data_IF_081668525979
#
_entry.id   IF_081668525979
#
_cell.length_a   1.000
_cell.length_b   1.000
_cell.length_c   1.000
_cell.angle_alpha   90.00
_cell.angle_beta   90.00
_cell.angle_gamma   90.00
#
_symmetry.space_group_name_H-M   'P 1'
#
loop_
_entity.id
_entity.type
_entity.pdbx_description
1 polymer ?
#
# COMPACT_ATOMS: atom_id res chain seq x y z
N UNK A 1 -0.28 -22.02 -7.89
CA UNK A 1 1.22 -21.80 -9.25
C UNK A 1 1.73 -22.98 -8.93
N UNK A 2 1.79 -24.24 -9.92
CA UNK A 2 3.06 -25.05 -9.29
C UNK A 2 4.53 -24.15 -9.13
N UNK A 3 4.61 -24.82 -8.60
CA UNK A 3 6.08 -23.48 -8.21
C UNK A 3 7.51 -24.37 -9.06
N UNK A 4 7.78 -23.36 -9.60
CA UNK A 4 8.98 -24.12 -10.53
C UNK A 4 10.38 -24.18 -9.29
N UNK A 5 10.35 -25.66 -9.29
CA UNK A 5 11.64 -25.74 -8.56
C UNK A 5 12.72 -25.61 -8.87
N UNK A 6 13.12 -24.98 -10.66
CA UNK A 6 14.65 -24.97 -10.72
C UNK A 6 14.57 -23.57 -11.00
N UNK A 7 13.70 -22.47 -10.82
CA UNK A 7 13.63 -20.94 -10.53
C UNK A 7 14.21 -21.21 -8.70
N UNK A 8 13.35 -21.97 -8.19
CA UNK A 8 13.88 -22.15 -6.25
C UNK A 8 15.66 -21.99 -6.17
N UNK A 9 15.89 -23.12 -7.23
CA UNK A 9 17.13 -23.64 -6.76
C UNK A 9 18.07 -22.28 -7.29
N UNK A 10 17.70 -21.67 -8.32
CA UNK A 10 18.56 -20.57 -8.40
C UNK A 10 18.46 -19.59 -7.68
N UNK A 11 17.70 -18.94 -7.02
CA UNK A 11 17.05 -18.18 -6.32
C UNK A 11 18.28 -18.28 -4.97
N UNK A 12 18.06 -19.57 -4.69
CA UNK A 12 18.96 -20.37 -3.58
C UNK A 12 20.58 -19.84 -4.32
N UNK A 13 21.07 -20.40 -5.22
CA UNK A 13 22.12 -20.11 -5.40
C UNK A 13 22.78 -18.56 -5.22
N UNK A 14 22.02 -17.99 -5.69
CA UNK A 14 21.65 -16.15 -5.61
C UNK A 14 22.19 -16.05 -3.64
N UNK A 15 22.06 -16.89 -3.13
CA UNK A 15 22.15 -16.53 -2.10
C UNK A 15 20.25 -15.59 -1.36
N UNK A 16 19.45 -15.66 -2.00
CA UNK A 16 18.46 -15.13 -1.86
C UNK A 16 17.52 -16.06 -0.59
N UNK A 17 17.08 -16.01 -0.01
CA UNK A 17 15.97 -16.05 1.35
C UNK A 17 14.88 -16.38 0.24
N UNK A 18 14.30 -18.10 0.49
CA UNK A 18 13.09 -18.19 -0.37
C UNK A 18 12.11 -18.98 0.68
N UNK A 19 10.92 -18.20 1.05
CA UNK A 19 10.43 -18.64 1.72
C UNK A 19 8.99 -19.23 1.16
N UNK A 20 8.72 -20.77 1.30
CA UNK A 20 7.37 -21.16 0.59
C UNK A 20 6.43 -20.86 1.35
N UNK A 21 5.44 -20.66 0.89
CA UNK A 21 3.61 -20.76 1.79
C UNK A 21 2.88 -21.03 1.58
N UNK A 22 2.01 -21.72 2.71
CA UNK A 22 1.04 -22.83 2.06
C UNK A 22 0.06 -21.53 1.58
N UNK A 23 -1.24 -22.10 0.55
CA UNK A 23 -2.23 -21.32 0.59
C UNK A 23 -3.35 -21.59 1.14
N UNK A 24 -4.31 -20.21 1.49
CA UNK A 24 -5.07 -20.44 2.69
C UNK A 24 -6.08 -21.00 1.63
N UNK A 25 -7.02 -21.56 2.62
CA UNK A 25 -8.40 -21.89 2.17
C UNK A 25 -9.20 -21.06 1.58
N UNK A 26 -9.24 -19.73 1.61
CA UNK A 26 -9.96 -19.02 1.41
C UNK A 26 -8.99 -17.91 1.03
N UNK A 27 -9.10 -17.21 -0.13
CA UNK A 27 -8.37 -16.55 -0.69
C UNK A 27 -8.75 -15.02 -0.42
N UNK A 28 -9.94 -14.51 0.19
CA UNK A 28 -10.37 -13.40 0.75
C UNK A 28 -10.55 -12.81 -0.73
N UNK A 29 -11.37 -11.13 -0.69
CA UNK A 29 -11.98 -10.17 -1.59
C UNK A 29 -10.29 -10.22 -2.05
N UNK A 30 -10.55 -10.28 -3.73
CA UNK A 30 -9.23 -9.56 -4.44
C UNK A 30 -8.21 -10.66 -4.23
N UNK A 31 -8.12 -11.69 -3.19
CA UNK A 31 -7.07 -12.95 -3.43
C UNK A 31 -5.92 -12.03 -1.84
N UNK A 32 -6.44 -10.83 -1.05
CA UNK A 32 -5.92 -10.39 -0.45
C UNK A 32 -5.40 -11.43 0.87
N UNK A 33 -5.65 -12.58 0.75
CA UNK A 33 -5.34 -13.49 1.87
C UNK A 33 -3.60 -14.00 1.37
N UNK A 34 -3.58 -14.14 0.32
CA UNK A 34 -2.40 -14.60 -0.27
C UNK A 34 -1.27 -13.24 0.15
N UNK A 35 -1.44 -12.38 -0.12
CA UNK A 35 -0.62 -11.03 0.28
C UNK A 35 -0.38 -10.59 1.56
N UNK A 36 -1.39 -10.81 2.25
CA UNK A 36 -1.47 -11.11 4.08
C UNK A 36 -0.24 -11.85 4.58
N UNK A 37 -0.63 -12.99 4.00
CA UNK A 37 0.18 -14.45 3.89
C UNK A 37 1.64 -14.27 3.94
N UNK A 38 1.55 -14.31 2.26
CA UNK A 38 3.40 -13.92 1.82
C UNK A 38 3.97 -12.68 2.40
N UNK A 39 3.32 -11.26 2.82
CA UNK A 39 3.92 -10.47 3.15
C UNK A 39 4.41 -10.70 4.75
N UNK A 40 3.32 -11.00 5.07
CA UNK A 40 3.27 -11.30 7.32
C UNK A 40 5.03 -12.50 7.27
N UNK A 41 4.58 -13.31 6.56
CA UNK A 41 5.71 -14.37 7.00
C UNK A 41 6.89 -13.65 6.33
N UNK A 42 6.73 -13.27 5.38
CA UNK A 42 8.27 -12.33 4.74
C UNK A 42 9.04 -11.40 5.89
N UNK A 43 8.38 -10.36 5.91
CA UNK A 43 8.76 -9.72 7.15
C UNK A 43 9.28 -10.22 8.54
N UNK A 44 8.07 -10.94 8.95
CA UNK A 44 8.97 -12.02 9.98
C UNK A 44 10.03 -12.68 10.03
N UNK A 45 10.58 -13.48 8.80
CA UNK A 45 11.56 -13.52 8.32
C UNK A 45 12.94 -12.97 8.43
N UNK A 46 12.42 -11.87 8.02
CA UNK A 46 13.15 -10.21 8.10
C UNK A 46 13.74 -9.81 9.57
N UNK A 47 13.00 -9.91 10.45
CA UNK A 47 12.77 -9.77 11.79
C UNK A 47 13.75 -10.61 12.80
N UNK A 48 13.77 -11.92 12.48
CA UNK A 48 14.17 -13.18 12.83
C UNK A 48 15.48 -13.06 12.52
N UNK A 49 16.13 -12.34 11.18
CA UNK A 49 17.31 -12.06 10.71
C UNK A 49 17.97 -10.82 11.62
N UNK A 50 17.43 -10.67 12.41
CA UNK A 50 17.67 -9.09 12.78
C UNK A 50 17.54 -7.60 12.54
N UNK A 51 16.54 -7.32 11.05
CA UNK A 51 16.20 -6.40 10.56
C UNK A 51 15.76 -5.13 11.14
N UNK A 52 16.08 -4.41 11.37
CA UNK A 52 15.03 -2.96 12.14
C UNK A 52 14.52 -2.61 10.92
N UNK A 53 14.70 -2.51 10.05
CA UNK A 53 13.93 -1.66 8.65
C UNK A 53 13.28 -2.67 7.68
N UNK A 54 12.67 -2.58 6.98
CA UNK A 54 11.98 -3.56 5.91
C UNK A 54 11.81 -2.58 4.73
N UNK A 55 11.68 -2.72 3.46
CA UNK A 55 11.12 -2.92 2.15
C UNK A 55 10.42 -3.85 1.70
N UNK A 56 9.20 -3.78 1.76
CA UNK A 56 8.11 -4.27 0.86
C UNK A 56 7.53 -4.22 -0.13
N UNK A 57 8.46 -5.00 -1.33
CA UNK A 57 7.64 -4.70 -2.61
C UNK A 57 7.69 -5.89 -3.09
N UNK A 58 7.27 -6.19 -4.89
CA UNK A 58 6.60 -6.81 -5.08
C UNK A 58 7.64 -7.51 -6.46
N UNK A 59 7.40 -9.05 -6.37
CA UNK A 59 8.38 -9.60 -7.26
C UNK A 59 8.33 -9.79 -8.54
N UNK A 60 7.30 -8.79 -9.21
CA UNK A 60 7.20 -8.29 -10.24
C UNK A 60 7.74 -7.04 -10.95
N UNK A 61 8.31 -6.23 -9.57
CA UNK A 61 8.63 -4.49 -9.62
C UNK A 61 10.05 -4.69 -9.39
N UNK A 62 10.49 -3.62 -9.53
CA UNK A 62 11.91 -3.30 -9.49
C UNK A 62 12.25 -1.24 -9.33
N UNK A 63 12.55 -1.10 -8.27
CA UNK A 63 13.18 -0.09 -7.95
C UNK A 63 14.82 0.36 -8.69
N UNK A 64 14.55 1.52 -9.34
CA UNK A 64 15.86 1.82 -10.31
C UNK A 64 17.16 2.98 -9.64
N UNK A 65 15.88 3.62 -8.77
CA UNK A 65 16.72 5.01 -7.56
C UNK A 65 18.42 4.12 -7.39
N UNK A 66 19.85 5.16 -7.90
CA UNK A 66 21.01 3.97 -7.49
C UNK A 66 20.91 3.96 -5.77
N UNK A 67 20.40 5.03 -5.39
CA UNK A 67 20.50 5.37 -3.81
C UNK A 67 19.23 5.22 -3.05
N UNK A 68 18.78 4.21 -2.75
CA UNK A 68 17.62 3.87 -2.54
C UNK A 68 17.11 3.73 -1.25
N UNK A 69 18.01 2.98 -0.62
CA UNK A 69 18.50 2.70 0.82
C UNK A 69 18.22 4.22 1.67
N UNK A 70 19.14 5.46 0.90
CA UNK A 70 19.83 6.41 1.73
C UNK A 70 18.01 6.95 1.50
N UNK A 71 17.91 7.15 0.52
CA UNK A 71 16.82 8.36 -0.46
C UNK A 71 15.55 7.79 0.46
N UNK A 72 15.07 6.93 0.91
CA UNK A 72 14.18 5.98 1.75
C UNK A 72 14.22 6.61 3.50
N UNK A 73 15.74 6.49 3.86
CA UNK A 73 15.81 6.75 5.23
C UNK A 73 15.74 8.48 5.43
N UNK A 74 16.37 8.98 4.62
CA UNK A 74 15.92 10.46 4.32
C UNK A 74 14.53 10.75 4.33
N UNK A 75 13.57 10.80 4.13
CA UNK A 75 12.24 10.78 4.32
C UNK A 75 11.53 10.27 5.61
N UNK A 76 12.44 9.42 6.38
CA UNK A 76 11.57 8.79 7.55
C UNK A 76 12.49 10.57 8.83
N UNK A 77 13.82 10.66 8.20
CA UNK A 77 14.42 12.00 8.86
C UNK A 77 13.77 13.33 8.81
N UNK A 78 13.42 13.67 7.20
CA UNK A 78 12.87 14.57 7.00
C UNK A 78 11.27 14.86 7.54
N UNK A 79 10.60 14.07 7.59
CA UNK A 79 9.33 14.09 8.10
C UNK A 79 8.95 12.92 9.75
N UNK A 80 9.66 13.43 10.52
CA UNK A 80 9.46 12.86 11.41
C UNK A 80 7.66 12.36 12.03
N UNK A 81 7.48 11.38 12.34
CA UNK A 81 6.35 10.98 13.09
C UNK A 81 6.00 12.03 14.58
N UNK A 82 4.88 12.46 14.84
CA UNK A 82 4.82 13.44 16.02
C UNK A 82 4.81 12.67 17.06
N UNK A 83 5.10 12.88 17.91
CA UNK A 83 5.68 12.65 19.53
C UNK A 83 4.53 11.87 20.68
N UNK A 84 2.97 12.68 20.11
CA UNK A 84 1.77 12.25 20.32
C UNK A 84 1.39 10.39 19.77
N UNK A 85 1.64 9.99 18.71
CA UNK A 85 1.82 8.56 18.80
C UNK A 85 2.82 7.53 18.95
N UNK A 86 2.69 7.32 19.92
CA UNK A 86 3.01 6.16 20.40
C UNK A 86 3.04 4.58 20.18
N UNK A 87 2.24 4.16 19.47
CA UNK A 87 1.94 3.43 19.17
C UNK A 87 2.40 2.95 17.79
N UNK A 88 3.24 3.93 16.91
CA UNK A 88 3.88 3.83 15.54
C UNK A 88 5.50 4.83 15.94
N UNK A 89 6.08 3.84 15.34
CA UNK A 89 7.55 4.42 15.53
C UNK A 89 7.98 5.14 14.29
N UNK A 90 8.21 5.14 13.31
CA UNK A 90 8.10 6.25 12.20
C UNK A 90 7.23 5.96 10.87
N UNK A 91 6.59 7.08 10.37
CA UNK A 91 5.93 7.19 9.17
C UNK A 91 6.31 5.52 8.47
N UNK A 92 5.11 5.62 7.60
CA UNK A 92 5.45 4.71 6.84
C UNK A 92 5.50 4.68 5.52
N UNK A 93 6.56 4.93 4.71
CA UNK A 93 6.86 5.39 3.08
C UNK A 93 6.77 4.47 2.34
N UNK A 94 5.39 5.08 1.55
CA UNK A 94 4.41 3.82 -0.05
C UNK A 94 4.41 5.29 -0.89
N UNK A 95 4.24 4.42 -2.11
CA UNK A 95 3.87 5.30 -3.77
C UNK A 95 2.72 5.82 -4.04
N UNK A 96 2.74 6.90 -4.58
CA UNK A 96 1.81 7.83 -5.32
C UNK A 96 1.47 6.50 -6.01
N UNK A 97 1.85 5.28 -6.64
CA UNK A 97 1.27 4.43 -7.57
C UNK A 97 -0.02 3.44 -6.74
N UNK A 98 -1.04 3.53 -7.27
CA UNK A 98 -2.14 3.11 -6.58
C UNK A 98 -3.03 3.97 -5.72
N UNK A 99 -1.93 4.49 -4.90
CA UNK A 99 -2.96 6.01 -4.00
C UNK A 99 -3.93 6.67 -4.32
N UNK A 100 -4.80 6.70 -4.61
CA UNK A 100 -5.87 7.51 -5.47
C UNK A 100 -6.48 9.07 -4.02
N UNK A 101 -6.95 9.77 -4.01
CA UNK A 101 -7.15 10.82 -3.61
C UNK A 101 -8.48 10.61 -3.26
N UNK A 102 -9.16 9.97 -3.68
CA UNK A 102 -10.75 10.04 -3.67
C UNK A 102 -10.63 8.02 -2.94
N UNK A 103 -10.17 7.53 -2.93
CA UNK A 103 -10.13 6.43 -2.06
C UNK A 103 -9.51 6.17 -0.84
N UNK A 104 -10.84 6.23 -0.10
CA UNK A 104 -10.53 7.13 1.61
C UNK A 104 -9.54 5.65 2.07
N UNK A 105 -8.70 6.11 2.67
CA UNK A 105 -7.59 5.28 3.36
C UNK A 105 -7.20 4.15 2.58
N UNK A 106 -6.78 4.38 1.19
CA UNK A 106 -6.16 3.12 0.35
C UNK A 106 -5.02 3.43 -0.06
N UNK A 107 -3.74 3.42 1.03
CA UNK A 107 -2.78 3.75 0.81
C UNK A 107 -2.26 2.42 0.15
N UNK A 108 -1.76 2.21 -1.42
CA UNK A 108 -0.72 1.75 -1.65
C UNK A 108 0.22 0.52 -1.24
N UNK A 109 0.04 -0.82 -0.97
CA UNK A 109 0.95 -1.84 -0.11
C UNK A 109 1.72 -2.38 -1.34
N UNK A 110 1.91 -2.07 -2.64
CA UNK A 110 2.78 -2.51 -3.39
C UNK A 110 4.37 -2.38 -3.34
N UNK A 111 4.70 -1.31 -2.73
CA UNK A 111 5.76 -0.74 -2.18
C UNK A 111 5.76 0.09 -0.74
N UNK A 112 6.47 -0.31 0.05
CA UNK A 112 6.18 0.02 1.59
C UNK A 112 7.89 0.03 2.10
N UNK A 113 8.18 1.08 2.71
CA UNK A 113 9.16 1.50 3.41
C UNK A 113 8.81 1.25 4.82
N UNK A 114 9.65 1.05 6.53
CA UNK A 114 9.24 1.38 7.38
C UNK A 114 9.92 0.90 8.70
N UNK A 115 9.91 1.15 9.50
CA UNK A 115 10.71 0.37 10.71
C UNK A 115 9.63 -1.11 11.02
N UNK A 116 10.35 -2.17 10.84
CA UNK A 116 9.50 -3.40 11.42
C UNK A 116 8.60 -3.69 11.82
N UNK A 117 8.38 -2.86 13.42
CA UNK A 117 7.11 -3.02 14.11
C UNK A 117 5.94 -2.82 13.27
N UNK A 118 6.14 -1.55 13.09
CA UNK A 118 5.12 -0.51 12.23
C UNK A 118 4.94 -1.41 11.05
N UNK A 119 5.45 -1.83 10.01
CA UNK A 119 5.37 -2.74 9.08
C UNK A 119 4.50 -4.10 9.07
N UNK A 120 5.07 -4.70 10.46
CA UNK A 120 4.73 -5.66 10.44
C UNK A 120 3.14 -5.47 10.78
N UNK A 121 2.71 -4.36 11.76
CA UNK A 121 1.21 -4.14 12.29
C UNK A 121 0.80 -3.57 10.86
N UNK A 122 1.14 -2.98 9.90
CA UNK A 122 0.43 -2.94 8.53
C UNK A 122 0.12 -4.33 7.92
N UNK A 123 1.20 -5.25 7.61
CA UNK A 123 0.54 -6.62 6.69
C UNK A 123 0.81 -7.77 7.76
N UNK A 124 -0.05 -7.45 8.78
CA UNK A 124 -0.75 -8.12 9.66
C UNK A 124 -1.91 -8.38 9.81
N UNK A 125 -3.14 -8.22 9.26
CA UNK A 125 -4.66 -7.81 10.01
C UNK A 125 -4.93 -9.14 9.51
N UNK A 126 -6.24 -9.74 10.68
CA UNK A 126 -6.99 -10.74 10.44
C UNK A 126 -6.99 -11.37 8.98
N UNK A 127 -7.47 -13.05 8.22
CA UNK A 127 -7.66 -12.83 7.02
C UNK A 127 -8.82 -12.72 6.85
N UNK A 128 -9.37 -12.51 5.86
CA UNK A 128 -10.41 -11.74 4.85
C UNK A 128 -11.44 -13.39 4.95
N UNK A 129 -12.79 -13.19 5.84
CA UNK A 129 -13.40 -14.62 5.75
C UNK A 129 -14.09 -14.39 4.12
N UNK A 130 -14.22 -13.08 3.63
CA UNK A 130 -15.59 -13.08 2.74
C UNK A 130 -14.86 -13.68 1.44
N UNK A 131 -15.84 -14.49 0.40
CA UNK A 131 -15.41 -15.28 -0.82
C UNK A 131 -15.73 -14.38 -2.07
N UNK A 132 -16.78 -12.85 -1.74
CA UNK A 132 -17.32 -12.89 -3.06
C UNK A 132 -17.84 -11.40 -2.99
N UNK A 133 -17.78 -10.23 -3.64
CA UNK A 133 -18.31 -9.05 -3.61
C UNK A 133 -19.72 -9.24 -4.26
N UNK A 134 -21.26 -8.15 -3.81
CA UNK A 134 -21.99 -8.53 -4.12
C UNK A 134 -22.38 -7.97 -5.66
N UNK A 135 -21.63 -6.92 -6.00
CA UNK A 135 -21.61 -6.55 -7.19
C UNK A 135 -20.53 -6.28 -8.16
N UNK A 136 -19.85 -5.77 -9.22
CA UNK A 136 -19.02 -5.24 -10.02
C UNK A 136 -18.29 -4.29 -9.18
N UNK A 137 -16.70 -4.22 -9.10
CA UNK A 137 -16.25 -3.15 -8.63
C UNK A 137 -16.63 -1.76 -9.05
N UNK A 138 -16.38 -1.93 -10.75
CA UNK A 138 -17.16 -0.71 -11.07
C UNK A 138 -18.46 0.19 -10.48
N UNK A 139 -19.02 -0.91 -10.04
CA UNK A 139 -20.80 -0.18 -9.71
C UNK A 139 -20.72 0.41 -8.22
N UNK A 140 -19.46 0.58 -7.68
CA UNK A 140 -18.97 1.39 -6.23
C UNK A 140 -18.65 2.85 -6.29
N UNK A 141 -18.87 3.60 -5.63
CA UNK A 141 -18.68 5.28 -5.38
C UNK A 141 -17.33 4.82 -4.57
N UNK A 142 -16.74 5.76 -4.75
CA UNK A 142 -15.35 6.01 -3.70
C UNK A 142 -15.39 5.94 -2.12
N UNK A 143 -16.85 5.96 -1.97
CA UNK A 143 -17.44 6.15 -0.06
C UNK A 143 -17.49 4.93 0.21
N UNK A 144 -18.50 4.16 -0.94
CA UNK A 144 -18.78 2.27 -0.43
C UNK A 144 -18.12 1.83 -0.92
N UNK A 145 -16.71 1.91 -2.13
CA UNK A 145 -15.79 0.97 -1.67
C UNK A 145 -14.64 0.86 -0.92
N UNK A 146 -14.41 2.31 -0.13
CA UNK A 146 -13.87 2.59 1.03
C UNK A 146 -14.53 1.82 2.41
N UNK A 147 -15.82 2.02 2.15
CA UNK A 147 -16.70 1.29 3.14
C UNK A 147 -16.64 -0.16 3.31
N UNK A 148 -16.50 -1.24 2.12
CA UNK A 148 -16.34 -2.28 1.84
C UNK A 148 -15.14 -3.17 2.56
N UNK A 149 -13.77 -1.78 2.94
CA UNK A 149 -12.10 -2.27 3.08
C UNK A 149 -11.88 -3.59 2.33
N UNK A 150 -12.05 -3.16 0.63
CA UNK A 150 -11.33 -3.88 -0.43
C UNK A 150 -9.89 -3.43 -0.35
N UNK A 151 -9.34 -4.35 -1.27
CA UNK A 151 -7.33 -3.72 -1.22
C UNK A 151 -7.18 -3.47 -0.28
N UNK A 152 -6.07 -2.72 -0.43
CA UNK A 152 -5.21 -1.83 0.40
C UNK A 152 -5.65 -0.83 1.61
N UNK A 153 -7.25 -0.62 1.48
CA UNK A 153 -8.78 -0.11 2.37
C UNK A 153 -8.14 -1.46 3.34
N UNK A 154 -8.60 -2.45 3.28
CA UNK A 154 -8.25 -3.42 4.58
C UNK A 154 -6.86 -3.37 5.20
N UNK A 155 -5.36 -3.40 4.36
CA UNK A 155 -4.50 -3.05 5.15
C UNK A 155 -5.02 -1.83 6.23
N UNK A 156 -4.79 -0.90 5.12
CA UNK A 156 -4.72 0.67 6.23
C UNK A 156 -5.87 0.38 7.52
N UNK A 157 -6.84 0.10 7.41
CA UNK A 157 -7.75 0.22 7.78
C UNK A 157 -7.63 -0.59 9.75
N UNK A 158 -7.31 -1.83 8.97
CA UNK A 158 -6.61 -2.81 10.15
C UNK A 158 -5.36 -2.22 10.59
N UNK A 159 -4.51 -1.66 10.21
CA UNK A 159 -3.38 -0.62 10.85
C UNK A 159 -3.52 0.11 12.12
N UNK A 160 -4.38 1.55 10.83
CA UNK A 160 -5.21 2.01 11.98
C UNK A 160 -6.07 1.89 13.68
N UNK A 161 -6.63 0.64 12.95
CA UNK A 161 -6.89 0.10 14.50
C UNK A 161 -6.14 -0.23 15.35
N UNK A 162 -4.96 -1.26 14.71
CA UNK A 162 -3.79 -1.29 15.80
C UNK A 162 -3.00 -0.33 16.31
N UNK A 163 -3.12 1.42 15.58
CA UNK A 163 -2.16 2.28 15.90
C UNK A 163 -3.13 3.33 16.84
N UNK A 164 -4.17 2.80 17.25
CA UNK A 164 -6.03 3.37 17.83
C UNK A 164 -6.58 4.74 17.60
N UNK A 165 -6.26 4.30 16.13
CA UNK A 165 -7.07 5.73 14.77
C UNK A 165 -8.47 5.38 14.94
N UNK A 166 -9.21 6.70 14.84
CA UNK A 166 -10.60 6.73 14.74
C UNK A 166 -10.43 6.96 13.10
N UNK A 167 -11.49 5.97 12.13
CA UNK A 167 -11.85 5.70 10.94
C UNK A 167 -13.33 6.11 11.02
N UNK A 168 -13.44 7.86 10.38
CA UNK A 168 -15.16 8.15 10.31
C UNK A 168 -15.20 8.04 8.40
N UNK A 169 -14.42 7.88 7.80
CA UNK A 169 -14.44 7.74 6.36
C UNK A 169 -14.96 8.74 5.62
N UNK A 170 -14.63 9.78 6.39
CA UNK A 170 -14.86 11.03 5.38
C UNK A 170 -13.23 11.87 4.90
N UNK A 171 -13.53 12.50 3.65
CA UNK A 171 -12.21 12.95 3.31
C UNK A 171 -11.35 13.28 4.16
N UNK A 172 -11.57 14.42 4.40
CA UNK A 172 -10.84 15.45 5.68
C UNK A 172 -9.80 13.96 6.84
N UNK A 173 -10.73 13.24 7.29
CA UNK A 173 -9.73 12.55 8.14
C UNK A 173 -9.07 11.33 7.26
N UNK A 174 -9.78 11.14 6.12
CA UNK A 174 -8.71 10.10 5.22
C UNK A 174 -7.28 11.06 4.93
N UNK A 175 -7.70 12.44 4.72
CA UNK A 175 -6.09 12.84 4.01
C UNK A 175 -5.34 13.25 5.31
N UNK A 176 -6.14 13.54 6.21
CA UNK A 176 -5.05 14.06 7.81
C UNK A 176 -4.62 12.20 8.53
N UNK A 177 -5.27 10.98 7.69
CA UNK A 177 -4.35 9.99 8.06
C UNK A 177 -3.02 9.97 7.35
N UNK A 178 -3.28 10.11 5.73
CA UNK A 178 -2.20 10.21 5.02
C UNK A 178 -1.23 11.10 5.07
N UNK A 179 -1.78 12.35 5.57
CA UNK A 179 -0.50 13.36 6.29
C UNK A 179 0.18 12.85 7.77
N UNK A 180 -0.49 12.39 8.42
CA UNK A 180 0.30 12.18 10.14
C UNK A 180 1.04 10.55 10.08
N UNK A 181 0.31 9.90 9.39
CA UNK A 181 1.21 8.44 9.49
C UNK A 181 2.10 7.76 8.64
N UNK A 182 1.81 8.11 7.50
CA UNK A 182 2.73 7.97 6.43
C UNK A 182 3.60 9.16 5.37
N UNK A 183 4.19 8.87 4.64
CA UNK A 183 4.75 9.57 3.15
C UNK A 183 4.71 8.92 2.43
N UNK A 184 3.74 9.31 0.96
CA UNK A 184 3.43 9.44 0.01
C UNK A 184 4.89 10.05 -1.04
N UNK A 185 5.59 9.08 -2.01
CA UNK A 185 6.45 9.19 -2.35
C UNK A 185 5.88 9.19 -3.96
N UNK A 186 6.29 9.94 -4.96
CA UNK A 186 5.98 9.57 -5.98
C UNK A 186 7.05 8.65 -6.58
N UNK A 187 6.15 7.41 -7.35
CA UNK A 187 6.79 6.36 -8.16
C UNK A 187 7.88 6.64 -8.95
N UNK A 188 7.77 7.92 -9.63
CA UNK A 188 8.63 7.79 -10.73
C UNK A 188 10.30 8.56 -10.05
N UNK A 189 9.96 9.25 -8.90
CA UNK A 189 11.24 9.35 -8.42
C UNK A 189 12.11 8.67 -7.81
N UNK A 190 11.74 7.33 -7.64
CA UNK A 190 12.23 5.48 -7.14
C UNK A 190 12.76 4.83 -8.83
N UNK A 191 12.27 5.85 -9.75
CA UNK A 191 12.12 4.68 -11.05
C UNK A 191 11.49 3.75 -11.19
N UNK A 192 10.23 3.18 -10.39
CA UNK A 192 9.76 2.10 -10.16
C UNK A 192 9.20 1.80 -11.72
N UNK A 193 9.52 0.40 -11.85
CA UNK A 193 9.25 -0.17 -12.96
C UNK A 193 8.42 -1.60 -12.87
N UNK A 194 7.15 -1.64 -13.31
CA UNK A 194 6.37 -2.62 -12.72
C UNK A 194 6.15 -3.64 -14.59
N UNK A 195 6.79 -4.91 -14.41
CA UNK A 195 6.60 -5.69 -15.76
C UNK A 195 5.79 -6.05 -16.22
N UNK A 196 4.46 -6.18 -15.27
CA UNK A 196 3.45 -6.56 -15.72
C UNK A 196 2.46 -5.58 -16.87
N UNK A 197 3.33 -4.01 -17.00
CA UNK A 197 2.66 -3.55 -17.67
C UNK A 197 3.31 -2.47 -18.78
N UNK A 198 4.57 -3.33 -18.79
CA UNK A 198 5.73 -3.07 -19.35
C UNK A 198 5.48 -2.80 -21.18
N UNK A 199 4.64 -3.63 -21.70
CA UNK A 199 4.62 -4.18 -23.23
C UNK A 199 4.01 -2.72 -24.31
N UNK A 200 3.41 -1.31 -23.23
CA UNK A 200 3.14 -0.67 -24.31
C UNK A 200 3.74 1.02 -22.87
N UNK A 201 4.16 1.89 -23.76
CA UNK A 201 4.73 2.75 -22.98
C UNK A 201 4.27 2.91 -21.91
N UNK A 202 2.97 3.48 -21.66
CA UNK A 202 2.25 4.09 -20.80
C UNK A 202 1.56 3.39 -19.75
N UNK A 203 2.95 2.72 -19.02
CA UNK A 203 2.49 1.65 -17.86
C UNK A 203 1.23 1.62 -17.08
N UNK A 204 1.12 3.55 -16.56
CA UNK A 204 0.56 3.43 -15.30
C UNK A 204 -0.64 3.90 -15.95
N UNK A 205 -0.85 4.46 -17.25
CA UNK A 205 -2.32 5.31 -17.71
C UNK A 205 -3.64 3.65 -17.74
N UNK A 206 -2.70 2.53 -17.89
CA UNK A 206 -3.49 1.26 -18.05
C UNK A 206 -3.66 0.81 -16.86
N UNK A 207 -3.48 1.72 -15.69
CA UNK A 207 -3.70 0.98 -14.16
C UNK A 207 -5.37 1.48 -14.66
N UNK A 208 -6.25 1.56 -15.87
CA UNK A 208 -7.82 2.17 -16.01
C UNK A 208 -8.36 3.00 -14.99
N UNK A 209 -7.65 3.54 -14.43
CA UNK A 209 -7.88 4.65 -13.45
C UNK A 209 -7.62 6.38 -13.69
N UNK A 210 -9.22 6.58 -13.77
CA UNK A 210 -9.03 8.17 -14.41
C UNK A 210 -9.22 9.34 -13.00
N UNK A 211 -9.20 8.50 -12.20
CA UNK A 211 -9.16 9.21 -10.60
C UNK A 211 -7.51 9.69 -10.45
N UNK A 212 -7.38 10.78 -9.77
CA UNK A 212 -6.02 11.33 -9.62
C UNK A 212 -5.29 10.46 -8.67
N UNK A 213 -3.82 10.09 -8.96
CA UNK A 213 -3.25 9.50 -7.67
C UNK A 213 -2.52 10.19 -6.25
N UNK A 214 -2.57 10.99 -5.71
CA UNK A 214 -1.77 11.60 -4.37
C UNK A 214 -0.54 11.66 -5.12
N UNK A 215 0.37 12.51 -5.34
CA UNK A 215 1.07 12.57 -5.52
C UNK A 215 2.01 13.06 -4.25
N UNK A 216 3.64 13.43 -4.38
CA UNK A 216 4.72 13.82 -2.99
C UNK A 216 4.01 15.66 -2.46
N UNK A 217 3.57 16.11 -4.35
CA UNK A 217 3.35 17.57 -3.65
C UNK A 217 2.45 17.72 -3.12
N UNK A 218 1.12 16.77 -3.28
CA UNK A 218 0.04 16.48 -2.94
C UNK A 218 0.01 16.38 -1.20
N UNK A 219 1.17 15.48 -0.95
CA UNK A 219 0.96 15.18 0.01
C UNK A 219 1.95 15.81 1.07
N UNK A 220 2.92 16.94 0.91
CA UNK A 220 3.99 17.56 1.11
C UNK A 220 2.56 18.96 1.54
N UNK A 221 1.76 19.25 0.47
CA UNK A 221 0.46 20.64 0.60
C UNK A 221 0.43 20.34 2.00
N UNK A 222 -0.72 19.03 2.22
CA UNK A 222 -1.12 18.20 3.49
C UNK A 222 -0.17 18.11 4.81
N UNK A 223 0.89 18.08 4.53
CA UNK A 223 1.85 18.35 5.58
C UNK A 223 2.28 19.28 6.18
N UNK A 224 2.34 20.59 5.20
CA UNK A 224 2.36 21.43 6.11
C UNK A 224 1.23 22.21 6.18
N UNK A 225 -0.37 21.74 5.91
CA UNK A 225 -1.15 22.21 6.66
C UNK A 225 -1.41 22.46 7.88
N UNK A 226 -1.56 24.00 8.54
CA UNK A 226 -2.01 24.07 9.86
C UNK A 226 -3.09 23.51 10.26
N UNK A 227 -4.12 24.29 9.63
CA UNK A 227 -5.46 23.53 9.49
C UNK A 227 -6.23 22.90 8.47
N UNK A 228 -6.89 21.89 8.62
CA UNK A 228 -7.56 21.23 8.05
C UNK A 228 -8.64 21.72 7.04
N UNK A 229 -8.73 21.89 5.81
CA UNK A 229 -9.79 22.84 5.00
C UNK A 229 -10.80 21.57 5.12
N UNK A 230 -12.19 22.62 4.62
CA UNK A 230 -13.37 22.02 4.56
C UNK A 230 -13.41 21.20 3.24
N UNK A 231 -13.42 19.75 3.02
CA UNK A 231 -13.78 19.32 1.25
C UNK A 231 -14.84 18.97 1.18
N UNK A 232 -15.03 19.17 -0.21
CA UNK A 232 -16.57 18.48 -0.78
C UNK A 232 -16.35 17.05 -0.82
N UNK A 233 -17.50 16.70 -0.07
CA UNK A 233 -17.63 15.24 0.50
C UNK A 233 -17.91 14.79 -0.96
N UNK A 234 -18.84 15.33 -1.80
CA UNK A 234 -19.82 14.92 -2.87
C UNK A 234 -18.90 13.92 -3.96
N UNK A 235 -17.75 14.63 -4.27
CA UNK A 235 -17.13 14.10 -4.99
C UNK A 235 -16.57 12.75 -4.72
N UNK A 236 -17.08 11.96 -3.41
CA UNK A 236 -16.78 10.06 -2.94
C UNK A 236 -18.13 9.93 -3.00
N UNK A 237 -19.43 10.28 -3.89
CA UNK A 237 -20.33 9.85 -4.26
C UNK A 237 -21.02 8.86 -6.10
N UNK A 238 -19.01 10.14 -6.53
CA UNK A 238 -19.11 9.73 -7.97
C UNK A 238 -18.69 8.19 -8.19
N UNK A 239 -19.16 6.76 -9.22
CA UNK A 239 -18.69 5.97 -9.45
C UNK A 239 -16.96 5.84 -9.43
N UNK A 240 -16.64 4.23 -9.12
CA UNK A 240 -15.00 4.03 -9.66
C UNK A 240 -14.67 4.21 -11.03
N UNK A 241 -14.49 4.70 -12.23
CA UNK A 241 -14.74 4.94 -13.70
C UNK A 241 -13.02 3.98 -13.50
N UNK A 242 -13.44 2.95 -14.34
CA UNK A 242 -12.26 2.07 -14.80
C UNK A 242 -12.31 2.83 -16.16
N UNK A 243 -11.53 3.41 -16.62
CA UNK A 243 -10.85 3.46 -18.27
C UNK A 243 -10.80 1.81 -19.19
N UNK A 244 -10.33 1.16 -18.31
CA UNK A 244 -10.73 -0.57 -19.25
C UNK A 244 -12.01 -1.06 -19.84
N UNK A 245 -11.90 -1.38 -20.58
CA UNK A 245 -13.53 -2.26 -20.64
C UNK A 245 -13.25 -3.76 -20.75
N UNK A 246 -11.57 -3.90 -20.21
CA UNK A 246 -11.07 -5.18 -20.08
C UNK A 246 -10.89 -6.02 -18.40
N UNK A 247 -11.74 -5.47 -17.83
CA UNK A 247 -11.67 -6.30 -16.19
C UNK A 247 -13.14 -6.85 -16.14
#
# INVERSE_FOLDING_TARGET
MAYNKKNIRILKKLKINVLENVEPNNKGISNINLQIISSRNGIFLAKKMGAKFVLKTRTDQRAYHPNLKNYLFNFLYAFPLKKKYKSQKYRLVATSLNTFKYRLYGISDMFMFGHIEDVIKYFSPPLDNRIKLTNKLSNYSWSTFSKLNICEVYFSTNFLKKIGRKINFTLANSLKIYRDHFVILDYESIKLYWHKYTLNNNRYEHLGFSDPQLSFCDWLMLYNLKNFIKYDENILKKKFQSRNKYY
#
